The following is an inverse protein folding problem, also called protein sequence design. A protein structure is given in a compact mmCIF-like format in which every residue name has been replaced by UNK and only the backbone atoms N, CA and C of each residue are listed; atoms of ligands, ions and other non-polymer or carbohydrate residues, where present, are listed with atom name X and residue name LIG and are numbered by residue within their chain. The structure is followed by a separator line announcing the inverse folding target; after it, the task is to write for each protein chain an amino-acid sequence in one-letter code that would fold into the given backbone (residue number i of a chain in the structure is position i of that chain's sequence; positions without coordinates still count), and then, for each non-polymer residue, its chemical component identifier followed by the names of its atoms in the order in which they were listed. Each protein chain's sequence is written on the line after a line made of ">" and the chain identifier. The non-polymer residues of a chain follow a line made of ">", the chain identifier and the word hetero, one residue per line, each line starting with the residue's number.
data_IF_000210737681
#
_entry.id   IF_000210737681
#
_cell.length_a   1.000
_cell.length_b   1.000
_cell.length_c   1.000
_cell.angle_alpha   90.00
_cell.angle_beta   90.00
_cell.angle_gamma   90.00
#
_symmetry.space_group_name_H-M   'P 1'
#
loop_
_entity.id
_entity.type
_entity.pdbx_description
1 polymer ?
#
# COMPACT_ATOMS: atom_id res chain seq x y z
N UNK A 1 16.67 -3.53 -14.86
CA UNK A 1 14.94 -4.14 -14.50
C UNK A 1 14.09 -2.75 -14.33
N UNK A 2 12.65 -3.08 -14.81
CA UNK A 2 11.88 -1.85 -15.06
C UNK A 2 10.71 -1.86 -14.12
N UNK A 3 10.04 -1.23 -13.15
CA UNK A 3 8.99 -1.70 -12.67
C UNK A 3 7.93 -0.16 -12.44
N UNK A 4 6.78 -1.29 -12.82
CA UNK A 4 5.25 0.14 -13.12
C UNK A 4 4.96 -0.24 -11.32
N UNK A 5 4.76 1.00 -11.30
CA UNK A 5 4.56 1.36 -9.47
C UNK A 5 2.85 1.19 -9.38
N UNK A 6 1.91 1.26 -8.78
CA UNK A 6 0.55 1.35 -8.86
C UNK A 6 -0.05 1.52 -7.42
N UNK A 7 -0.91 2.76 -7.78
CA UNK A 7 -1.24 2.90 -5.92
C UNK A 7 -2.62 2.68 -6.21
N UNK A 8 -2.86 2.00 -5.19
CA UNK A 8 -4.56 1.62 -5.08
C UNK A 8 -5.07 2.69 -4.29
N UNK A 9 -6.19 3.69 -4.78
CA UNK A 9 -6.35 5.15 -4.28
C UNK A 9 -8.56 4.51 -4.54
N UNK A 10 -8.64 3.21 -4.66
CA UNK A 10 -10.43 3.22 -4.59
C UNK A 10 -10.93 3.33 -3.22
N UNK A 11 -10.34 3.21 -2.21
CA UNK A 11 -10.71 2.52 -0.69
C UNK A 11 -12.86 3.25 -0.30
N UNK A 12 -13.57 2.26 0.05
CA UNK A 12 -14.40 3.04 0.41
C UNK A 12 -14.65 3.43 1.66
N UNK A 13 -13.84 3.56 2.48
CA UNK A 13 -13.47 4.46 3.88
C UNK A 13 -14.72 3.91 4.60
N UNK A 14 -15.45 2.96 4.56
CA UNK A 14 -16.85 2.74 5.71
C UNK A 14 -16.47 2.85 6.90
N UNK A 15 -15.56 2.73 7.59
CA UNK A 15 -15.86 2.83 9.26
C UNK A 15 -15.18 4.88 9.29
N UNK A 16 -14.41 5.68 7.98
CA UNK A 16 -14.16 6.71 8.26
C UNK A 16 -15.43 7.84 8.48
N UNK A 17 -16.89 7.32 7.67
CA UNK A 17 -18.11 7.91 7.55
C UNK A 17 -17.62 9.27 6.59
N UNK A 18 -16.45 9.32 5.54
CA UNK A 18 -16.31 9.97 4.65
C UNK A 18 -15.02 9.39 3.58
N UNK A 19 -15.15 10.23 2.43
CA UNK A 19 -13.90 8.97 1.88
C UNK A 19 -12.56 9.94 2.59
N UNK A 20 -11.90 8.75 3.06
CA UNK A 20 -10.70 9.58 3.87
C UNK A 20 -9.63 9.60 2.96
N UNK A 21 -9.45 9.43 2.35
CA UNK A 21 -8.26 10.00 1.25
C UNK A 21 -8.37 11.50 1.02
N UNK A 22 -9.88 12.08 0.82
CA UNK A 22 -9.81 13.31 0.46
C UNK A 22 -9.48 13.82 2.11
N UNK A 23 -9.86 13.27 3.07
CA UNK A 23 -8.98 13.82 4.56
C UNK A 23 -7.70 14.68 4.47
N UNK A 24 -7.75 15.83 5.04
CA UNK A 24 -6.78 16.78 5.59
C UNK A 24 -5.44 16.51 6.62
N UNK A 25 -4.54 16.17 6.36
CA UNK A 25 -3.64 16.04 7.63
C UNK A 25 -2.28 17.17 7.31
N UNK A 26 -1.93 17.74 8.15
CA UNK A 26 -0.99 19.00 8.20
C UNK A 26 -1.59 19.94 6.91
N UNK A 27 -2.76 19.97 6.35
CA UNK A 27 -3.09 20.46 4.96
C UNK A 27 -3.55 20.04 4.12
N UNK A 28 -2.52 19.43 3.96
CA UNK A 28 -2.77 17.95 2.39
C UNK A 28 -3.30 17.05 2.68
N UNK A 29 -4.33 16.61 1.61
CA UNK A 29 -5.14 15.66 1.51
C UNK A 29 -4.02 14.39 1.73
N UNK A 30 -4.87 13.41 2.27
CA UNK A 30 -4.17 12.45 2.37
C UNK A 30 -3.70 11.43 1.33
N UNK A 31 -4.08 11.37 0.12
CA UNK A 31 -3.65 10.78 -0.80
C UNK A 31 -2.69 11.16 -1.69
N UNK A 32 -2.79 12.63 -1.40
CA UNK A 32 -1.38 13.38 -2.51
C UNK A 32 -0.21 12.79 -1.49
N UNK A 33 0.05 12.55 0.10
CA UNK A 33 1.14 12.03 0.38
C UNK A 33 1.92 11.11 -0.67
N UNK A 34 1.22 9.97 -1.19
CA UNK A 34 1.54 8.84 -1.78
C UNK A 34 1.97 9.25 -3.34
N UNK A 35 1.26 10.02 -3.57
CA UNK A 35 1.42 10.52 -5.20
C UNK A 35 2.18 11.31 -4.82
N UNK A 36 2.71 12.44 -4.35
CA UNK A 36 3.80 13.22 -4.49
C UNK A 36 5.16 11.91 -4.39
N UNK A 37 4.72 10.42 -3.42
CA UNK A 37 5.77 10.16 -2.86
C UNK A 37 6.52 9.12 -4.39
N UNK A 38 5.51 8.98 -4.69
CA UNK A 38 5.78 8.29 -6.02
C UNK A 38 6.31 9.14 -7.14
N UNK A 39 5.99 10.11 -7.50
CA UNK A 39 6.36 11.67 -8.07
C UNK A 39 8.11 11.19 -7.83
N UNK A 40 8.00 11.69 -6.59
CA UNK A 40 9.57 11.31 -6.31
C UNK A 40 10.79 10.36 -6.44
N UNK A 41 9.77 9.28 -6.23
CA UNK A 41 10.56 8.02 -6.42
C UNK A 41 11.11 8.06 -8.27
N UNK A 42 9.74 8.38 -8.86
CA UNK A 42 10.08 8.46 -10.65
C UNK A 42 11.66 8.93 -10.58
N UNK A 43 11.81 10.17 -10.38
CA UNK A 43 12.47 11.52 -10.67
C UNK A 43 14.11 10.90 -9.96
N UNK A 44 14.00 10.09 -8.68
CA UNK A 44 15.43 9.70 -8.11
C UNK A 44 15.58 8.24 -8.66
N UNK A 45 14.47 7.84 -9.62
CA UNK A 45 14.96 6.48 -9.73
C UNK A 45 13.99 6.24 -11.61
N UNK A 46 14.38 7.14 -11.82
CA UNK A 46 14.26 7.53 -13.81
C UNK A 46 14.31 5.91 -14.31
N UNK A 47 15.55 5.36 -13.87
CA UNK A 47 16.10 4.08 -14.49
C UNK A 47 15.31 2.90 -14.20
N UNK A 48 14.28 2.87 -13.43
CA UNK A 48 13.97 1.90 -12.69
C UNK A 48 12.26 1.83 -12.62
N UNK A 49 11.80 2.99 -12.13
CA UNK A 49 10.49 3.36 -12.39
C UNK A 49 10.17 3.73 -13.78
N UNK A 50 9.09 2.97 -14.43
CA UNK A 50 8.74 3.00 -15.52
C UNK A 50 7.50 4.03 -16.24
N UNK A 51 6.68 3.46 -14.96
CA UNK A 51 5.56 3.96 -14.93
C UNK A 51 4.70 4.38 -13.62
N UNK A 52 3.97 5.38 -13.33
CA UNK A 52 2.80 5.37 -12.26
C UNK A 52 1.81 5.15 -12.65
N UNK A 53 0.98 4.06 -12.24
CA UNK A 53 -0.70 4.34 -12.46
C UNK A 53 -1.34 4.30 -11.45
N UNK A 54 -2.44 5.51 -11.28
CA UNK A 54 -3.52 5.09 -9.72
C UNK A 54 -4.72 5.03 -10.11
N UNK A 55 -5.16 3.77 -9.17
CA UNK A 55 -6.31 3.29 -9.65
C UNK A 55 -7.33 3.93 -8.81
N UNK A 56 -8.37 4.71 -9.19
CA UNK A 56 -9.46 5.40 -8.21
C UNK A 56 -10.50 5.16 -8.67
N UNK A 57 -11.65 6.30 -7.96
CA UNK A 57 -12.57 6.11 -8.67
C UNK A 57 -13.29 8.12 -8.17
N UNK A 58 -12.19 8.36 -7.67
CA UNK A 58 -12.68 9.89 -7.01
C UNK A 58 -12.16 10.74 -8.22
N UNK A 59 -13.32 11.96 -8.58
CA UNK A 59 -12.93 12.82 -9.81
C UNK A 59 -11.76 13.76 -9.11
N UNK A 60 -11.85 14.03 -7.94
CA UNK A 60 -10.29 15.02 -7.17
C UNK A 60 -9.14 14.33 -7.06
N UNK A 61 -9.21 12.76 -7.04
CA UNK A 61 -7.66 12.22 -7.28
C UNK A 61 -7.48 12.52 -8.94
N UNK A 62 -8.05 12.02 -9.90
CA UNK A 62 -7.78 11.98 -11.66
C UNK A 62 -7.51 13.29 -11.76
N UNK A 63 -8.27 14.55 -11.21
CA UNK A 63 -7.50 15.26 -11.68
C UNK A 63 -5.87 15.94 -10.63
N UNK A 64 -5.60 15.52 -9.62
CA UNK A 64 -4.89 15.24 -9.41
C UNK A 64 -3.52 14.48 -9.94
N UNK A 65 -3.71 13.57 -10.43
CA UNK A 65 -2.80 12.64 -10.94
C UNK A 65 -2.31 13.01 -12.52
N UNK A 66 -3.88 13.40 -12.63
CA UNK A 66 -3.49 13.78 -14.59
C UNK A 66 -2.57 15.01 -14.69
N UNK A 67 -2.30 16.18 -13.63
CA UNK A 67 -1.50 17.34 -13.37
C UNK A 67 -0.26 16.86 -13.41
N UNK A 68 0.40 15.66 -12.82
CA UNK A 68 1.45 14.76 -12.50
C UNK A 68 2.02 14.37 -13.54
N UNK A 69 1.13 14.20 -14.59
CA UNK A 69 1.49 13.30 -15.78
C UNK A 69 1.89 11.58 -15.61
N UNK A 70 0.79 11.51 -14.64
CA UNK A 70 0.75 10.02 -14.28
C UNK A 70 -0.61 9.76 -15.12
N UNK A 71 -0.64 7.92 -14.74
CA UNK A 71 -1.51 7.12 -15.62
C UNK A 71 -2.63 7.24 -14.69
N UNK A 72 -4.13 7.48 -15.07
CA UNK A 72 -5.12 7.69 -14.29
C UNK A 72 -6.09 6.25 -14.66
N UNK A 73 -6.25 5.17 -13.91
CA UNK A 73 -7.36 4.35 -13.94
C UNK A 73 -8.67 4.14 -13.38
N UNK A 74 -9.81 4.25 -13.86
CA UNK A 74 -10.73 4.69 -13.27
C UNK A 74 -11.17 3.19 -12.74
N UNK A 75 -11.96 3.22 -11.83
CA UNK A 75 -12.20 1.39 -10.54
C UNK A 75 -13.92 1.89 -10.43
N UNK A 76 -14.64 1.48 -11.29
CA UNK A 76 -15.83 1.68 -11.35
C UNK A 76 -16.54 0.35 -10.07
N UNK A 77 -15.89 -0.27 -9.86
CA UNK A 77 -16.45 -1.68 -9.19
C UNK A 77 -16.10 -2.01 -7.93
N UNK A 78 -15.48 -0.72 -7.16
CA UNK A 78 -14.40 -0.56 -5.94
C UNK A 78 -15.14 -1.12 -4.49
N UNK A 79 -16.01 -1.42 -5.18
CA UNK A 79 -17.20 -2.10 -3.63
C UNK A 79 -16.89 -3.20 -3.72
N UNK A 80 -16.30 -3.97 -4.64
CA UNK A 80 -16.24 -5.34 -4.97
C UNK A 80 -15.03 -5.84 -4.30
N UNK A 81 -14.02 -4.87 -3.73
CA UNK A 81 -13.02 -5.00 -3.09
C UNK A 81 -11.67 -4.76 -3.79
N UNK A 82 -10.83 -5.20 -3.07
CA UNK A 82 -9.32 -4.45 -3.36
C UNK A 82 -8.81 -5.04 -4.18
N UNK A 83 -8.98 -6.19 -4.68
CA UNK A 83 -8.85 -6.80 -5.80
C UNK A 83 -8.94 -6.67 -7.41
N UNK A 84 -10.22 -5.87 -7.22
CA UNK A 84 -10.70 -5.02 -8.78
C UNK A 84 -9.79 -4.09 -9.04
N UNK A 85 -9.16 -3.10 -8.17
CA UNK A 85 -8.09 -2.38 -7.78
C UNK A 85 -6.89 -2.80 -8.76
N UNK A 86 -6.50 -3.75 -8.03
CA UNK A 86 -5.11 -5.08 -8.45
C UNK A 86 -5.67 -5.16 -9.99
N UNK A 87 -6.39 -6.01 -10.08
CA UNK A 87 -6.73 -6.41 -11.52
C UNK A 87 -6.53 -5.19 -12.58
N UNK A 88 -7.36 -3.93 -12.55
CA UNK A 88 -6.93 -3.03 -12.91
C UNK A 88 -5.48 -2.73 -13.56
N UNK A 89 -5.00 -1.86 -12.21
CA UNK A 89 -3.63 -1.67 -12.59
C UNK A 89 -2.20 -2.91 -13.02
N UNK A 90 -2.87 -4.16 -12.89
CA UNK A 90 -1.82 -5.23 -13.98
C UNK A 90 -2.52 -4.78 -15.11
N UNK A 91 -3.76 -4.61 -15.94
CA UNK A 91 -4.29 -4.66 -17.29
C UNK A 91 -3.86 -3.90 -17.78
N UNK A 92 -3.46 -2.33 -16.82
CA UNK A 92 -2.69 -1.27 -17.43
C UNK A 92 -1.31 -1.19 -17.48
N UNK A 93 -0.64 -2.14 -16.45
CA UNK A 93 0.35 -2.29 -16.71
C UNK A 93 1.22 -3.08 -17.60
N UNK A 94 -0.42 -4.21 -18.59
CA UNK A 94 0.42 -4.81 -19.29
C UNK A 94 0.49 -4.30 -21.39
N UNK A 95 -0.36 -2.82 -20.78
CA UNK A 95 0.05 -2.28 -22.26
C UNK A 95 1.49 -1.70 -22.21
N UNK A 96 2.26 -1.46 -21.51
CA UNK A 96 3.60 -1.01 -21.30
C UNK A 96 4.28 -1.92 -20.12
N UNK A 97 4.30 -3.14 -20.39
CA UNK A 97 5.33 -3.95 -19.45
C UNK A 97 6.60 -3.64 -18.82
N UNK A 98 6.91 -3.54 -18.03
CA UNK A 98 8.01 -3.71 -17.26
C UNK A 98 8.29 -4.92 -16.47
N UNK A 99 9.48 -5.60 -15.67
CA UNK A 99 9.88 -6.70 -15.15
C UNK A 99 9.03 -7.18 -14.12
N UNK A 100 8.75 -5.69 -13.12
CA UNK A 100 7.90 -5.73 -11.48
C UNK A 100 6.84 -4.67 -11.73
N UNK A 101 6.18 -5.47 -11.31
CA UNK A 101 4.91 -4.68 -10.66
C UNK A 101 4.91 -4.12 -8.81
N UNK A 102 4.82 -2.68 -8.87
CA UNK A 102 4.90 -2.47 -7.59
C UNK A 102 3.14 -2.09 -7.04
N UNK A 103 3.02 -2.24 -5.73
CA UNK A 103 1.52 -1.90 -5.51
C UNK A 103 1.68 -0.95 -4.28
N UNK A 104 1.10 -0.03 -3.73
CA UNK A 104 1.34 0.86 -2.73
C UNK A 104 -0.18 1.25 -2.60
N UNK A 105 -0.54 1.16 -1.41
CA UNK A 105 -1.69 2.48 -0.79
C UNK A 105 -1.70 3.41 -0.65
N UNK A 106 -2.66 4.43 -0.92
CA UNK A 106 -2.78 5.62 -0.62
C UNK A 106 -3.14 6.23 0.54
N UNK A 107 -3.36 5.34 1.75
CA UNK A 107 -3.81 5.63 3.43
C UNK A 107 -2.83 5.61 4.43
N UNK A 108 -1.60 5.38 3.51
CA UNK A 108 -0.26 5.47 4.66
C UNK A 108 0.60 6.74 3.94
N UNK A 109 0.11 7.87 5.16
CA UNK A 109 0.59 8.89 4.53
C UNK A 109 2.15 9.38 5.54
N UNK A 110 2.72 8.69 6.17
CA UNK A 110 4.48 8.14 7.09
C UNK A 110 4.60 7.59 6.20
N UNK A 111 4.75 7.54 4.81
CA UNK A 111 5.91 6.62 4.14
C UNK A 111 7.13 7.09 3.95
N UNK A 112 7.76 7.54 3.69
CA UNK A 112 9.30 7.77 3.46
C UNK A 112 9.72 7.15 2.57
N UNK A 113 10.03 8.58 1.31
CA UNK A 113 10.79 8.28 0.09
C UNK A 113 11.88 7.12 -0.12
N UNK A 114 12.43 7.70 1.28
CA UNK A 114 13.87 6.77 1.08
C UNK A 114 14.22 5.55 1.62
N UNK A 115 13.12 5.16 2.45
CA UNK A 115 12.61 3.63 3.04
C UNK A 115 12.23 3.14 1.75
N UNK A 116 11.17 4.02 0.41
CA UNK A 116 11.00 2.80 -0.51
C UNK A 116 12.14 2.74 -1.69
N UNK A 117 13.00 3.88 -1.63
CA UNK A 117 14.09 3.93 -2.49
C UNK A 117 15.17 2.84 -2.16
N UNK A 118 15.15 2.43 -0.86
CA UNK A 118 16.34 1.63 -0.65
C UNK A 118 15.40 -0.02 -0.42
N UNK A 119 14.43 0.27 0.07
CA UNK A 119 13.84 -0.83 -0.46
C UNK A 119 13.75 -1.53 -1.75
N UNK A 120 12.98 -0.76 -2.74
CA UNK A 120 13.56 -1.03 -4.24
C UNK A 120 14.79 -1.48 -4.60
N UNK A 121 15.91 -1.09 -4.38
CA UNK A 121 17.44 -0.91 -4.70
C UNK A 121 17.58 -2.07 -3.86
N UNK A 122 16.89 -3.02 -2.90
CA UNK A 122 17.91 -4.20 -1.94
C UNK A 122 17.11 -5.55 -2.96
N UNK A 123 15.72 -4.92 -3.01
CA UNK A 123 14.89 -5.86 -3.45
C UNK A 123 15.38 -6.57 -5.33
N UNK A 124 15.70 -5.72 -5.64
CA UNK A 124 16.17 -5.57 -7.17
C UNK A 124 17.91 -6.40 -7.02
N UNK A 125 18.28 -6.55 -6.24
CA UNK A 125 19.78 -7.04 -6.00
C UNK A 125 19.07 -8.73 -5.53
N UNK A 126 18.49 -9.08 -4.37
CA UNK A 126 17.98 -10.11 -3.64
C UNK A 126 17.66 -11.55 -4.62
N UNK A 127 17.25 -11.09 -5.90
CA UNK A 127 17.20 -12.34 -7.05
C UNK A 127 15.80 -13.03 -6.17
N UNK A 128 15.17 -12.45 -5.64
CA UNK A 128 13.79 -13.21 -5.42
C UNK A 128 12.79 -12.50 -6.29
N UNK A 129 11.53 -12.87 -6.59
CA UNK A 129 10.37 -12.84 -7.27
C UNK A 129 9.24 -11.76 -6.84
N UNK A 130 9.11 -11.80 -4.82
CA UNK A 130 8.33 -11.48 -4.12
C UNK A 130 8.94 -10.25 -3.97
N UNK A 131 9.08 -8.78 -2.99
CA UNK A 131 9.65 -8.12 -2.24
C UNK A 131 8.04 -7.50 -1.46
N UNK A 132 8.57 -7.35 0.18
CA UNK A 132 7.10 -6.82 1.00
C UNK A 132 8.59 -6.02 2.02
N UNK A 133 7.43 -4.86 2.33
CA UNK A 133 7.77 -3.79 3.22
C UNK A 133 7.07 -4.88 4.79
N UNK A 134 8.28 -4.67 5.73
CA UNK A 134 7.85 -5.11 6.68
C UNK A 134 8.45 -4.20 8.76
N UNK A 135 7.43 -4.88 9.44
CA UNK A 135 8.10 -3.68 11.05
C UNK A 135 7.60 -5.09 11.72
N UNK A 136 9.12 -5.36 12.23
CA UNK A 136 8.34 -6.62 13.83
C UNK A 136 8.04 -7.75 13.24
N UNK A 137 8.35 -8.55 11.99
CA UNK A 137 8.00 -9.31 11.35
C UNK A 137 5.94 -9.32 10.76
N UNK A 138 5.42 -8.26 11.10
CA UNK A 138 4.65 -7.82 10.25
C UNK A 138 4.26 -7.18 9.20
N UNK A 139 3.98 -8.05 7.55
CA UNK A 139 4.51 -7.39 6.80
C UNK A 139 3.14 -6.47 6.40
N UNK A 140 3.34 -5.42 5.10
CA UNK A 140 2.33 -4.43 4.80
C UNK A 140 2.77 -3.72 3.48
N UNK A 141 2.40 -3.11 3.38
CA UNK A 141 2.62 -2.43 1.83
C UNK A 141 3.93 -1.28 2.08
N UNK A 142 4.31 -0.80 1.46
CA UNK A 142 4.21 -1.55 -0.31
C UNK A 142 4.79 -2.93 -0.72
N UNK A 143 4.30 -3.48 -1.50
CA UNK A 143 5.20 -4.80 -1.68
C UNK A 143 5.04 -4.55 -3.71
N UNK A 144 6.17 -5.51 -3.93
CA UNK A 144 6.53 -6.08 -5.46
C UNK A 144 6.47 -7.25 -5.58
N UNK A 145 6.06 -7.29 -7.17
CA UNK A 145 6.03 -8.82 -7.70
C UNK A 145 6.43 -8.96 -8.91
N UNK A 146 7.40 -10.03 -9.41
CA UNK A 146 7.22 -10.50 -10.65
C UNK A 146 6.63 -10.97 -11.52
N UNK A 147 6.76 -10.83 -12.54
CA UNK A 147 5.66 -11.06 -13.60
C UNK A 147 4.85 -12.78 -13.96
N UNK A 148 5.93 -13.57 -12.63
CA UNK A 148 5.32 -14.75 -12.41
C UNK A 148 4.43 -15.28 -12.03
N UNK A 149 4.06 -14.22 -10.90
CA UNK A 149 3.15 -14.12 -10.01
C UNK A 149 1.28 -13.82 -10.34
N UNK A 150 1.48 -13.00 -11.72
CA UNK A 150 0.92 -12.35 -12.66
C UNK A 150 -0.78 -12.82 -12.68
N UNK A 151 -0.58 -13.80 -13.22
CA UNK A 151 -2.29 -14.83 -12.74
C UNK A 151 -2.48 -15.19 -11.63
N UNK A 152 -1.36 -15.20 -10.64
CA UNK A 152 -2.28 -15.07 -9.16
C UNK A 152 -2.69 -14.11 -8.42
N UNK A 153 -2.34 -13.28 -9.04
CA UNK A 153 -2.86 -11.84 -8.88
C UNK A 153 -4.09 -11.55 -9.25
N UNK A 154 -4.13 -12.34 -10.72
CA UNK A 154 -5.28 -11.90 -11.19
C UNK A 154 -6.53 -12.71 -10.85
N UNK A 155 -6.27 -13.59 -10.38
CA UNK A 155 -7.32 -14.56 -9.52
C UNK A 155 -7.90 -14.19 -8.07
N UNK A 156 -6.99 -12.97 -7.31
CA UNK A 156 -7.41 -12.23 -6.32
C UNK A 156 -8.89 -12.04 -6.64
N UNK A 157 -10.06 -11.97 -5.45
CA UNK A 157 -11.40 -11.98 -5.34
C UNK A 157 -11.66 -10.97 -4.07
N UNK A 158 -12.80 -10.15 -4.31
CA UNK A 158 -13.08 -9.03 -2.76
C UNK A 158 -11.77 -8.30 -2.14
N UNK A 159 -12.39 -8.66 -0.52
CA UNK A 159 -10.86 -7.86 -0.08
C UNK A 159 -9.73 -8.16 -0.13
N UNK A 160 -9.75 -9.57 -0.69
CA UNK A 160 -8.22 -10.10 -0.81
C UNK A 160 -7.14 -9.49 -1.74
N UNK A 161 -5.99 -8.93 -0.82
CA UNK A 161 -5.32 -8.63 -1.11
C UNK A 161 -3.34 -9.43 -1.92
N UNK A 162 -2.36 -8.77 -2.30
CA UNK A 162 -1.38 -9.29 -2.53
C UNK A 162 -0.75 -9.92 -1.21
N UNK A 163 -1.40 -10.04 -0.50
CA UNK A 163 -0.82 -10.48 0.99
C UNK A 163 -1.14 -12.15 1.21
N UNK A 164 -1.71 -12.29 0.42
CA UNK A 164 -2.28 -14.03 0.08
C UNK A 164 -1.02 -14.56 -0.70
N UNK A 165 -0.74 -14.43 -1.58
CA UNK A 165 0.15 -14.78 -2.57
C UNK A 165 2.00 -14.55 -2.46
N UNK A 166 1.51 -13.60 -0.65
CA UNK A 166 3.14 -13.32 -0.64
C UNK A 166 3.48 -14.57 0.28
N UNK A 167 1.86 -14.62 1.53
CA UNK A 167 1.96 -15.70 2.48
C UNK A 167 1.62 -17.66 1.70
N UNK A 168 1.70 -17.22 0.46
CA UNK A 168 1.69 -18.50 -0.14
C UNK A 168 3.52 -18.97 -0.93
N UNK A 169 3.98 -17.99 -1.21
CA UNK A 169 5.08 -18.02 -1.92
C UNK A 169 6.30 -17.48 -0.61
N UNK A 170 6.40 -17.80 0.56
CA UNK A 170 7.26 -17.67 1.50
C UNK A 170 9.10 -17.45 1.17
N UNK A 171 9.20 -18.35 0.30
CA UNK A 171 10.77 -18.66 0.11
C UNK A 171 11.32 -18.38 -0.85
N UNK A 172 10.28 -17.28 -1.52
CA UNK A 172 10.54 -16.70 -2.86
C UNK A 172 10.60 -14.89 -2.52
N UNK A 173 10.19 -14.26 -1.20
CA UNK A 173 9.92 -13.40 -0.46
C UNK A 173 11.28 -12.63 0.02
N UNK A 174 11.35 -11.04 -0.81
CA UNK A 174 12.71 -10.09 0.46
C UNK A 174 11.89 -9.42 1.55
N UNK A 175 11.86 -9.34 2.33
CA UNK A 175 11.48 -9.01 3.29
C UNK A 175 12.72 -7.59 3.56
N UNK A 176 12.24 -6.70 3.57
CA UNK A 176 13.12 -5.30 3.94
C UNK A 176 12.27 -4.66 5.05
N UNK A 177 12.96 -4.48 6.64
CA UNK A 177 12.67 -4.18 7.89
C UNK A 177 12.24 -2.07 7.38
N UNK A 178 11.38 -1.60 7.80
CA UNK A 178 11.17 -0.62 8.59
C UNK A 178 11.94 0.13 9.49
N UNK A 179 12.28 1.25 9.80
CA UNK A 179 12.77 1.82 11.02
C UNK A 179 11.67 1.74 12.13
N UNK A 180 11.21 2.70 11.25
CA UNK A 180 9.63 2.32 12.59
C UNK A 180 7.94 2.20 12.16
N UNK A 181 7.50 1.65 12.99
CA UNK A 181 5.90 1.20 12.54
C UNK A 181 5.16 2.06 11.57
N UNK A 182 5.41 3.60 12.16
CA UNK A 182 4.66 4.87 11.78
C UNK A 182 4.58 4.86 10.04
N UNK A 183 5.54 4.26 9.43
CA UNK A 183 6.12 4.80 8.34
C UNK A 183 4.77 3.35 7.15
N UNK A 184 4.41 2.35 8.24
CA UNK A 184 3.44 1.31 7.34
C UNK A 184 2.05 1.73 8.05
N UNK A 185 1.68 2.82 8.84
CA UNK A 185 0.23 2.86 9.64
C UNK A 185 -0.61 3.46 8.53
N UNK A 186 -2.01 2.63 8.37
CA UNK A 186 -2.85 2.78 8.04
C UNK A 186 -4.18 4.02 8.85
N UNK A 187 -4.37 5.08 7.76
CA UNK A 187 -5.63 6.02 8.87
C UNK A 187 -6.49 5.48 8.50
N UNK A 188 -7.64 4.65 9.71
CA UNK A 188 -8.73 3.96 8.99
C UNK A 188 -9.56 4.76 10.36
N UNK A 189 -9.37 5.69 10.95
CA UNK A 189 -10.47 6.30 12.13
C UNK A 189 -10.36 7.46 12.51
N UNK A 190 -11.33 8.38 11.99
CA UNK A 190 -10.91 9.70 12.97
C UNK A 190 -11.23 9.59 14.58
N UNK A 191 -10.45 9.53 15.34
CA UNK A 191 -11.29 10.12 16.43
C UNK A 191 -11.30 11.31 16.75
N UNK A 192 -12.95 11.09 16.94
CA UNK A 192 -14.02 12.57 16.77
C UNK A 192 -13.82 13.11 18.43
N UNK A 193 -12.79 12.58 19.03
CA UNK A 193 -12.84 13.07 20.73
C UNK A 193 -11.55 13.58 20.79
N UNK A 194 -10.43 13.73 19.69
CA UNK A 194 -9.03 14.76 19.47
C UNK A 194 -9.19 16.03 19.23
N UNK A 195 -10.53 16.65 19.03
CA UNK A 195 -10.86 18.04 18.65
C UNK A 195 -10.57 18.84 20.14
N UNK A 196 -10.76 18.48 21.06
CA UNK A 196 -10.88 18.89 22.59
C UNK A 196 -8.90 19.15 22.51
N UNK A 197 -8.32 18.28 22.50
CA UNK A 197 -6.68 18.11 23.06
C UNK A 197 -5.83 18.14 21.62
N UNK A 198 -5.85 18.50 20.43
CA UNK A 198 -4.98 18.44 19.80
C UNK A 198 -4.17 17.08 19.73
N UNK A 199 -4.66 16.30 19.80
CA UNK A 199 -3.85 15.01 19.69
C UNK A 199 -4.88 14.02 18.90
N UNK A 200 -4.12 13.63 17.78
CA UNK A 200 -4.35 12.58 16.72
C UNK A 200 -4.22 10.90 17.28
N UNK A 201 -5.17 10.45 18.31
CA UNK A 201 -4.89 9.01 18.31
C UNK A 201 -5.59 8.14 17.17
N UNK A 202 -4.08 7.63 16.33
CA UNK A 202 -4.21 6.70 15.51
C UNK A 202 -4.41 5.36 15.48
N UNK A 203 -5.76 4.78 15.79
CA UNK A 203 -6.12 3.22 15.90
C UNK A 203 -5.76 2.24 14.83
N UNK A 204 -4.56 1.84 14.94
CA UNK A 204 -4.00 0.54 14.44
C UNK A 204 -4.93 -0.79 13.93
N UNK A 205 -5.24 -0.73 12.99
CA UNK A 205 -5.68 -2.62 12.25
C UNK A 205 -4.42 -3.04 11.59
N UNK A 206 -3.95 -3.47 12.70
CA UNK A 206 -2.61 -4.37 12.02
C UNK A 206 -3.26 -5.78 11.24
N UNK A 207 -2.92 -5.54 10.74
CA UNK A 207 -3.38 -7.26 9.77
C UNK A 207 -3.04 -8.41 10.38
N UNK A 208 -3.44 -8.62 11.47
CA UNK A 208 -3.25 -9.63 12.39
C UNK A 208 -4.78 -10.67 12.43
N UNK A 209 -4.77 -11.17 11.52
CA UNK A 209 -6.13 -12.20 11.74
C UNK A 209 -5.12 -13.50 11.81
N UNK A 210 -5.52 -13.94 12.92
CA UNK A 210 -5.82 -15.05 13.18
C UNK A 210 -5.24 -16.64 13.63
N UNK A 211 -3.98 -16.56 13.77
CA UNK A 211 -3.35 -17.91 14.12
C UNK A 211 -3.85 -18.42 15.51
N UNK A 212 -4.78 -18.63 15.63
CA UNK A 212 -5.38 -19.50 16.97
C UNK A 212 -4.43 -20.59 17.15
N UNK A 213 -3.34 -20.51 18.10
CA UNK A 213 -2.85 -21.05 19.07
C UNK A 213 -3.34 -21.28 20.59
N UNK A 214 -3.66 -22.06 21.12
CA UNK A 214 -4.26 -21.70 22.51
C UNK A 214 -3.23 -21.71 23.63
N UNK A 215 -3.02 -20.42 23.82
CA UNK A 215 -1.97 -20.38 25.35
C UNK A 215 -3.37 -20.92 26.26
N UNK A 216 -2.65 -21.96 26.94
CA UNK A 216 -3.04 -21.96 27.83
C UNK A 216 -2.19 -22.01 28.99
N UNK A 217 -2.41 -20.79 30.04
CA UNK A 217 -1.36 -20.08 31.39
C UNK A 217 -0.16 -19.15 30.73
N UNK A 218 -0.68 -18.08 31.28
CA UNK A 218 0.14 -17.16 32.30
C UNK A 218 -0.63 -15.99 33.10
N UNK A 219 -1.09 -16.36 34.79
CA UNK A 219 -1.27 -15.28 35.30
C UNK A 219 -0.90 -14.50 35.78
N UNK A 220 -0.87 -13.05 35.84
CA UNK A 220 -0.54 -12.33 36.91
C UNK A 220 0.53 -10.95 36.52
N UNK A 221 -0.40 -10.02 36.19
CA UNK A 221 0.53 -8.77 36.96
C UNK A 221 -0.51 -7.60 36.55
N UNK A 222 -0.35 -7.24 37.84
CA UNK A 222 -1.20 -6.11 38.26
C UNK A 222 -1.37 -4.90 38.02
N UNK A 223 -2.17 -3.92 38.45
CA UNK A 223 -2.19 -2.60 37.84
C UNK A 223 -0.94 -1.51 38.43
N UNK A 224 -0.18 -0.76 37.93
CA UNK A 224 0.08 0.46 38.33
C UNK A 224 0.12 1.66 37.20
#
# INVERSE_FOLDING_TARGET
>A
MKINLVLLASGNSKRFGSNKLLYKINGKEMFKYSVDLADNLKKSLKDIIKNIIVVSKYREIKEYVLSKNMIYVENPQSELGISTSIILGISESEKDRSEYLMFMVCDQPYTKSSTIENFIKSFLKSSKGIGAVAFEKSMGNPCIFSWKYLEDLKKLSGDIGGKKIIKENLDDVYIYEVSTKKELEDIDFLNKNAWQNRKYIVYYHSWINEVETPVSHLTGYELL
#
